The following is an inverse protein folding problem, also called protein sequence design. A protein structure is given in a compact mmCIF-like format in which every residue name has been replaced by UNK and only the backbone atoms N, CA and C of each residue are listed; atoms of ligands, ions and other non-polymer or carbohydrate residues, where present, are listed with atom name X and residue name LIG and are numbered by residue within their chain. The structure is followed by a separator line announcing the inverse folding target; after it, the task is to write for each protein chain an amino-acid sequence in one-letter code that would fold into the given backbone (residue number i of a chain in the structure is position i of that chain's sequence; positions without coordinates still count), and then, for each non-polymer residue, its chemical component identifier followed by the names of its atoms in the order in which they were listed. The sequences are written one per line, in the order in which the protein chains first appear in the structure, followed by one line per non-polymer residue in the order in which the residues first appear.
data_IF_479921379683
#
_entry.id   IF_479921379683
#
_cell.length_a   1.000
_cell.length_b   1.000
_cell.length_c   1.000
_cell.angle_alpha   90.00
_cell.angle_beta   90.00
_cell.angle_gamma   90.00
#
_symmetry.space_group_name_H-M   'P 1'
#
loop_
_entity.id
_entity.type
_entity.pdbx_description
1 polymer ?
#
# COMPACT_ATOMS: atom_id res chain seq x y z
N UNK A 1 19.03 -0.54 -2.90
CA UNK A 1 18.41 0.29 -3.13
C UNK A 1 16.89 0.03 -3.21
N UNK A 2 15.81 0.34 -2.58
CA UNK A 2 14.48 -0.44 -3.18
C UNK A 2 13.56 0.56 -3.78
N UNK A 3 13.10 -0.35 -4.34
CA UNK A 3 12.10 0.07 -5.39
C UNK A 3 11.08 1.19 -4.78
N UNK A 4 11.15 2.39 -5.31
CA UNK A 4 9.90 3.47 -4.75
C UNK A 4 9.12 3.64 -6.26
N UNK A 5 8.32 4.28 -5.28
CA UNK A 5 7.01 4.77 -6.43
C UNK A 5 7.25 5.80 -7.36
N UNK A 6 6.74 5.75 -8.66
CA UNK A 6 6.63 7.01 -9.73
C UNK A 6 6.14 8.16 -8.61
N UNK A 7 6.61 9.23 -8.77
CA UNK A 7 5.91 10.70 -8.61
C UNK A 7 4.85 10.84 -10.02
N UNK A 8 4.93 10.51 -10.95
CA UNK A 8 4.85 11.08 -12.34
C UNK A 8 3.42 10.73 -12.40
N UNK A 9 2.11 11.44 -12.72
CA UNK A 9 1.03 10.64 -12.53
C UNK A 9 0.83 10.59 -14.36
N UNK A 10 0.50 9.44 -14.34
CA UNK A 10 0.10 9.11 -15.73
C UNK A 10 -1.52 8.57 -16.07
N UNK A 11 -2.17 8.81 -17.71
CA UNK A 11 -3.05 9.20 -17.86
C UNK A 11 -4.02 8.15 -17.44
N UNK A 12 -3.49 6.70 -17.15
CA UNK A 12 -4.29 5.64 -17.02
C UNK A 12 -4.54 5.34 -15.34
N UNK A 13 -3.43 6.84 -14.52
CA UNK A 13 -3.66 6.57 -13.27
C UNK A 13 -5.43 6.64 -12.74
N UNK A 14 -5.58 5.54 -11.46
CA UNK A 14 -7.20 5.55 -11.13
C UNK A 14 -7.66 6.95 -10.78
N UNK A 15 -6.61 7.37 -10.00
CA UNK A 15 -6.76 9.21 -10.19
C UNK A 15 -7.70 9.94 -10.72
N UNK A 16 -6.57 9.81 -11.34
CA UNK A 16 -7.28 10.62 -12.89
C UNK A 16 -8.65 10.64 -13.62
N UNK A 17 -8.57 8.73 -13.93
CA UNK A 17 -10.06 8.69 -14.54
C UNK A 17 -11.25 8.47 -13.92
N UNK A 18 -10.92 8.02 -11.91
CA UNK A 18 -12.37 8.06 -11.23
C UNK A 18 -12.78 9.64 -10.81
N UNK A 19 -12.00 10.83 -10.48
CA UNK A 19 -11.52 11.57 -10.34
C UNK A 19 -11.83 11.89 -8.37
N UNK A 20 -12.23 12.80 -8.33
CA UNK A 20 -12.14 12.88 -6.70
C UNK A 20 -12.80 11.60 -5.73
N UNK A 21 -12.35 11.46 -4.55
CA UNK A 21 -12.97 10.63 -3.55
C UNK A 21 -13.43 11.23 -2.60
N UNK A 22 -14.41 10.97 -2.34
CA UNK A 22 -15.35 11.51 -1.32
C UNK A 22 -14.64 12.22 0.14
N UNK A 23 -14.83 13.31 0.40
CA UNK A 23 -14.07 13.84 1.12
C UNK A 23 -14.71 13.21 2.75
N UNK A 24 -12.97 12.96 3.23
CA UNK A 24 -13.19 12.27 5.19
C UNK A 24 -13.40 10.39 4.47
N UNK A 25 -13.17 10.07 3.27
CA UNK A 25 -12.85 8.61 2.99
C UNK A 25 -11.45 8.62 3.59
N UNK A 26 -11.24 7.05 4.37
CA UNK A 26 -10.15 6.48 4.46
C UNK A 26 -8.97 6.83 2.97
N UNK A 27 -9.45 6.07 2.32
CA UNK A 27 -8.96 6.07 0.81
C UNK A 27 -8.60 7.68 0.25
N UNK A 28 -9.30 8.43 0.45
CA UNK A 28 -9.16 9.76 -0.11
C UNK A 28 -7.66 10.50 0.84
N UNK A 29 -7.55 9.76 2.34
CA UNK A 29 -6.69 10.11 3.20
C UNK A 29 -5.52 9.87 2.92
N UNK A 30 -5.47 8.26 2.35
CA UNK A 30 -4.60 7.87 2.36
C UNK A 30 -3.86 7.86 0.78
N UNK A 31 -4.75 8.55 -0.38
CA UNK A 31 -4.11 8.88 -1.70
C UNK A 31 -3.97 10.37 -1.63
N UNK A 32 -4.64 11.16 -0.43
CA UNK A 32 -3.60 12.06 -0.01
C UNK A 32 -2.53 12.35 0.58
N UNK A 33 -2.16 11.77 1.73
CA UNK A 33 -1.26 11.64 2.54
C UNK A 33 -0.61 10.33 2.76
N UNK A 34 -0.60 9.03 1.95
CA UNK A 34 -0.25 8.12 2.40
C UNK A 34 1.22 8.27 2.43
N UNK A 35 2.01 8.85 1.44
CA UNK A 35 3.16 8.53 0.97
C UNK A 35 4.09 9.57 2.05
N UNK A 36 3.66 10.32 2.92
CA UNK A 36 4.12 10.99 4.25
C UNK A 36 3.65 10.03 5.38
N UNK A 37 2.51 9.33 5.40
CA UNK A 37 2.41 8.24 6.59
C UNK A 37 3.29 7.46 6.41
N UNK A 38 3.33 6.65 5.30
CA UNK A 38 4.59 5.58 4.98
C UNK A 38 5.34 5.71 3.53
N UNK A 39 6.37 5.27 4.03
CA UNK A 39 7.77 5.67 2.79
C UNK A 39 8.35 4.50 3.03
N UNK A 40 9.18 4.42 2.07
CA UNK A 40 9.80 2.99 1.28
C UNK A 40 10.90 3.07 2.72
N UNK A 41 12.01 4.39 2.93
CA UNK A 41 12.67 4.57 4.07
C UNK A 41 13.05 4.23 4.86
N UNK A 42 11.00 3.65 5.78
CA UNK A 42 10.83 3.14 6.61
C UNK A 42 10.73 1.47 7.13
N UNK A 43 11.39 0.97 5.78
CA UNK A 43 11.64 -0.32 5.82
C UNK A 43 12.59 -0.82 5.20
N UNK A 44 13.79 0.07 4.72
CA UNK A 44 15.03 -0.16 5.18
C UNK A 44 15.37 -1.64 5.38
N UNK A 45 15.23 -1.27 6.60
CA UNK A 45 15.89 -3.04 7.84
C UNK A 45 15.04 -3.59 7.63
N UNK A 46 13.96 -4.04 6.84
CA UNK A 46 13.63 -5.39 6.88
C UNK A 46 14.05 -5.83 5.08
N UNK A 47 14.49 -5.28 4.51
CA UNK A 47 15.48 -6.01 2.94
C UNK A 47 17.26 -5.49 3.53
N UNK A 48 17.48 -6.94 3.50
CA UNK A 48 18.94 -6.98 3.89
C UNK A 48 19.67 -7.09 2.23
N UNK A 49 20.58 -6.64 2.33
CA UNK A 49 21.44 -6.19 0.71
C UNK A 49 21.04 -7.77 -0.11
N UNK A 50 21.75 -8.64 0.48
CA UNK A 50 21.94 -10.35 -0.06
C UNK A 50 20.67 -10.97 -0.26
N UNK A 51 19.11 -10.49 -0.02
CA UNK A 51 17.81 -11.17 -0.13
C UNK A 51 17.33 -10.49 -1.43
N UNK A 52 17.90 -9.64 -2.36
CA UNK A 52 18.01 -8.53 -3.44
C UNK A 52 16.53 -7.40 -3.64
N UNK A 53 16.36 -6.97 -4.37
CA UNK A 53 15.52 -5.89 -4.37
C UNK A 53 14.21 -6.07 -4.62
N UNK A 54 13.15 -5.81 -3.51
CA UNK A 54 11.79 -5.99 -3.51
C UNK A 54 11.15 -5.57 -5.29
N UNK A 55 10.33 -6.50 -5.75
CA UNK A 55 9.56 -6.21 -7.08
C UNK A 55 8.69 -5.04 -6.48
N UNK A 56 7.80 -5.28 -5.19
CA UNK A 56 6.83 -4.15 -4.72
C UNK A 56 7.45 -3.05 -4.12
N UNK A 57 7.23 -2.16 -3.86
CA UNK A 57 7.41 -0.94 -3.05
C UNK A 57 6.94 -1.36 -1.83
N UNK A 58 7.82 -1.57 -0.39
CA UNK A 58 7.09 -2.08 0.43
C UNK A 58 6.29 -0.80 1.34
N UNK A 59 6.22 0.65 0.75
CA UNK A 59 4.82 1.26 1.46
C UNK A 59 3.46 1.20 0.83
N UNK A 60 3.58 0.71 -0.64
CA UNK A 60 2.70 0.46 -1.03
C UNK A 60 1.81 -1.13 -0.61
N UNK A 61 2.56 -1.76 0.11
CA UNK A 61 2.31 -2.90 0.73
C UNK A 61 1.74 -2.29 2.12
N UNK A 62 2.67 -1.95 2.69
CA UNK A 62 1.79 -1.09 3.97
C UNK A 62 0.70 -0.56 3.93
N UNK A 63 0.31 0.46 2.82
CA UNK A 63 -0.76 1.09 2.74
C UNK A 63 -1.85 -0.49 2.46
N UNK A 64 -1.80 -1.04 1.68
CA UNK A 64 -2.52 -2.54 1.52
C UNK A 64 -3.07 -2.87 2.93
N UNK A 65 -1.87 -3.31 3.57
CA UNK A 65 -2.04 -3.68 5.07
C UNK A 65 -3.06 -2.68 6.25
N UNK A 66 -2.89 -1.39 5.51
CA UNK A 66 -3.76 -0.36 6.54
C UNK A 66 -5.08 -0.58 6.15
N UNK A 67 -5.63 -0.91 5.09
CA UNK A 67 -7.05 -0.29 4.26
C UNK A 67 -7.42 -2.36 4.34
N UNK A 68 -6.22 -3.17 4.51
CA UNK A 68 -6.92 -4.44 4.88
C UNK A 68 -7.57 -4.51 6.45
N UNK A 69 -6.66 -3.79 7.27
CA UNK A 69 -7.25 -3.50 8.59
C UNK A 69 -8.09 -2.58 8.75
N UNK A 70 -8.55 -1.73 8.15
CA UNK A 70 -9.63 -0.83 8.18
C UNK A 70 -10.98 -1.60 7.49
N UNK A 71 -10.76 -2.62 6.67
CA UNK A 71 -11.69 -3.21 5.71
C UNK A 71 -12.29 -4.87 6.63
N UNK A 72 -11.11 -5.11 6.73
CA UNK A 72 -11.36 -6.48 7.91
C UNK A 72 -11.59 -7.66 6.46
N UNK A 73 -10.94 -7.26 5.41
CA UNK A 73 -10.85 -8.40 4.28
C UNK A 73 -9.25 -9.39 4.84
N UNK A 74 -9.60 -10.15 3.81
CA UNK A 74 -8.71 -11.42 3.79
C UNK A 74 -7.25 -10.97 2.77
N UNK A 75 -6.05 -11.83 3.26
CA UNK A 75 -4.93 -11.52 1.84
C UNK A 75 -5.86 -11.66 0.65
N UNK A 76 -6.38 -12.40 0.43
CA UNK A 76 -6.91 -12.86 -1.41
C UNK A 76 -7.90 -12.08 -1.83
N UNK A 77 -8.85 -11.33 -0.65
CA UNK A 77 -9.85 -10.01 -1.11
C UNK A 77 -9.21 -8.91 -0.93
N UNK A 78 -7.73 -8.48 -0.75
CA UNK A 78 -7.12 -7.43 -0.45
C UNK A 78 -6.59 -7.53 -2.17
N UNK A 79 -5.86 -8.22 -2.58
CA UNK A 79 -5.20 -8.29 -3.67
C UNK A 79 -6.42 -8.27 -4.57
N UNK A 80 -7.49 -8.82 -4.31
CA UNK A 80 -9.18 -8.86 -5.41
C UNK A 80 -9.45 -7.37 -5.66
N UNK A 81 -9.00 -6.53 -4.25
CA UNK A 81 -9.67 -5.02 -4.48
C UNK A 81 -8.63 -4.04 -5.00
N UNK A 82 -7.27 -4.73 -4.90
CA UNK A 82 -6.54 -3.83 -5.70
C UNK A 82 -6.57 -3.78 -6.75
N UNK A 83 -7.27 -5.30 -7.62
CA UNK A 83 -7.25 -5.52 -9.07
C UNK A 83 -8.08 -4.80 -9.50
N UNK A 84 -9.65 -4.51 -8.51
CA UNK A 84 -10.71 -4.24 -9.25
C UNK A 84 -11.57 -3.24 -8.36
N UNK A 85 -11.17 -2.88 -7.29
CA UNK A 85 -11.73 -1.41 -6.97
C UNK A 85 -10.77 -0.51 -7.01
N UNK A 86 -11.63 0.46 -8.04
CA UNK A 86 -11.06 2.14 -7.64
C UNK A 86 -10.67 2.68 -6.80
N UNK A 87 -11.37 2.47 -5.52
CA UNK A 87 -11.00 3.41 -4.43
C UNK A 87 -9.81 3.00 -4.04
N UNK A 88 -9.34 1.69 -3.78
CA UNK A 88 -7.83 0.96 -3.48
C UNK A 88 -6.79 1.41 -4.06
N UNK A 89 -7.16 1.38 -5.91
CA UNK A 89 -5.86 2.35 -6.78
C UNK A 89 -5.75 3.33 -6.64
N UNK A 90 -6.85 4.69 -6.10
CA UNK A 90 -6.91 5.44 -5.70
C UNK A 90 -6.10 5.94 -4.79
N UNK A 91 -6.23 5.14 -3.91
CA UNK A 91 -5.40 5.37 -2.56
C UNK A 91 -3.90 4.70 -2.67
N UNK A 92 -3.68 3.68 -3.46
CA UNK A 92 -2.35 3.27 -3.94
C UNK A 92 -1.56 4.05 -4.53
N UNK A 93 -2.02 5.21 -5.72
CA UNK A 93 -1.62 6.01 -6.92
C UNK A 93 -1.46 4.68 -7.93
N UNK A 94 -2.37 3.93 -8.37
CA UNK A 94 -2.23 2.61 -9.54
C UNK A 94 -2.79 3.66 -10.50
N UNK A 95 -2.45 2.52 -11.78
CA UNK A 95 -2.99 2.47 -12.96
C UNK A 95 -4.16 1.70 -12.69
N UNK A 96 -5.54 1.95 -13.64
CA UNK A 96 -6.42 1.23 -13.75
C UNK A 96 -6.53 -0.32 -14.10
N UNK A 97 -5.60 -0.63 -15.06
CA UNK A 97 -5.11 -1.35 -15.72
C UNK A 97 -4.66 -2.72 -14.55
N UNK A 98 -4.02 -2.25 -13.52
CA UNK A 98 -3.24 -2.78 -12.46
C UNK A 98 -4.05 -4.23 -11.86
N UNK A 99 -3.65 -5.12 -12.00
CA UNK A 99 -4.31 -6.25 -11.37
C UNK A 99 -3.84 -6.78 -9.82
N UNK A 100 -3.15 -5.93 -9.31
CA UNK A 100 -2.39 -6.27 -8.12
C UNK A 100 -1.66 -6.89 -8.18
N UNK A 101 -1.16 -7.56 -6.74
CA UNK A 101 -0.32 -8.84 -6.82
C UNK A 101 -0.36 -9.94 -5.65
N UNK A 102 0.49 -11.11 -5.56
CA UNK A 102 -0.15 -12.15 -5.48
C UNK A 102 -0.31 -12.28 -3.47
N UNK A 103 -1.24 -12.76 -3.42
CA UNK A 103 -2.04 -12.31 -1.93
C UNK A 103 -0.43 -13.05 -0.84
N UNK A 104 0.10 -13.81 -1.07
CA UNK A 104 1.79 -14.03 -0.73
C UNK A 104 2.46 -12.90 -0.88
N UNK A 105 2.42 -12.23 -1.12
CA UNK A 105 3.12 -10.72 -0.98
C UNK A 105 2.74 -10.26 0.40
N UNK A 106 1.87 -10.33 0.71
CA UNK A 106 1.24 -9.64 2.41
C UNK A 106 1.75 -10.05 3.29
N UNK A 107 1.90 -11.84 3.11
CA UNK A 107 2.08 -12.99 3.90
C UNK A 107 3.80 -12.53 4.36
N UNK A 108 4.72 -12.62 3.39
CA UNK A 108 5.95 -12.24 3.40
C UNK A 108 6.31 -10.85 3.94
N UNK A 109 5.49 -9.94 3.88
CA UNK A 109 5.61 -8.63 4.13
C UNK A 109 5.58 -8.47 5.70
N UNK A 110 4.15 -8.72 6.37
CA UNK A 110 3.76 -9.19 7.77
C UNK A 110 4.85 -9.98 7.92
N UNK A 111 5.59 -11.16 7.39
CA UNK A 111 6.58 -12.05 8.33
C UNK A 111 7.92 -11.21 8.29
N UNK A 112 7.81 -9.95 7.51
CA UNK A 112 9.55 -9.41 7.68
C UNK A 112 9.17 -8.11 8.49
N UNK A 113 8.07 -7.88 8.37
CA UNK A 113 7.70 -6.55 9.75
C UNK A 113 7.81 -7.32 10.91
N UNK A 114 7.37 -8.40 11.25
CA UNK A 114 7.75 -9.12 12.74
C UNK A 114 8.74 -9.47 12.99
N UNK A 115 9.55 -9.83 12.04
CA UNK A 115 11.10 -10.37 12.30
C UNK A 115 11.48 -9.09 12.72
N UNK A 116 11.38 -7.51 12.19
CA UNK A 116 12.05 -6.32 12.18
C UNK A 116 11.33 -5.56 13.55
N UNK A 117 10.37 -6.25 14.16
CA UNK A 117 9.80 -5.61 15.29
C UNK A 117 9.06 -4.22 14.20
N UNK A 118 8.66 -4.38 13.47
CA UNK A 118 7.47 -3.12 12.25
C UNK A 118 6.66 -3.48 12.48
N UNK A 119 5.65 -4.80 12.88
CA UNK A 119 4.39 -4.60 12.76
C UNK A 119 3.29 -3.70 13.51
N UNK A 120 3.88 -3.07 14.32
CA UNK A 120 3.17 -2.59 15.22
C UNK A 120 2.60 -0.88 14.23
N UNK A 121 3.91 -0.35 12.84
CA UNK A 121 3.75 0.79 12.33
C UNK A 121 2.31 0.93 11.96
N UNK A 122 1.83 -0.13 11.21
CA UNK A 122 0.62 -0.10 10.36
C UNK A 122 -0.67 -0.03 11.00
N UNK A 123 -0.54 -0.66 12.48
CA UNK A 123 -1.69 -0.38 13.30
C UNK A 123 -1.95 0.84 14.27
N UNK A 124 -0.39 1.35 14.53
CA UNK A 124 -0.18 2.65 14.99
C UNK A 124 -1.00 4.06 13.93
N UNK A 125 -0.45 3.61 12.82
CA UNK A 125 -1.16 4.72 11.79
C UNK A 125 -2.41 4.76 11.32
N UNK A 126 -3.18 3.45 11.44
CA UNK A 126 -4.46 3.33 11.40
C UNK A 126 -5.47 3.85 12.54
N UNK A 127 -4.84 3.56 13.52
CA UNK A 127 -5.21 3.99 14.83
C UNK A 127 -5.23 5.45 14.99
N UNK A 128 -4.11 6.26 14.42
CA UNK A 128 -3.81 7.82 14.44
C UNK A 128 -4.77 8.62 13.66
N UNK A 129 -5.29 7.94 12.34
CA UNK A 129 -6.24 8.19 11.57
C UNK A 129 -7.68 8.19 11.26
N UNK A 130 -7.87 7.45 12.32
CA UNK A 130 -8.92 7.12 12.53
C UNK A 130 -9.80 8.12 13.05
#
# INVERSE_FOLDING_TARGET
MLKSRSAQVGLFDAAVVMGPLPEGSFFALLAEHGDRIVRDSDFVECYAERMGRPSIPPSQLAKVLLLQHRTGVSDEQAMECVGWDLRWKVALGLPIDHLGWHPTSLTKFRARLLLHKKDGIALELSLIHI
#
